data_IF_024337505283
#
_entry.id   IF_024337505283
#
_cell.length_a   1.000
_cell.length_b   1.000
_cell.length_c   1.000
_cell.angle_alpha   90.00
_cell.angle_beta   90.00
_cell.angle_gamma   90.00
#
_symmetry.space_group_name_H-M   'P 1'
#
loop_
_entity.id
_entity.type
_entity.pdbx_description
1 polymer ?
#
# COMPACT_ATOMS: atom_id res chain seq x y z
N UNK A 1 19.57 6.41 2.49
CA UNK A 1 18.38 5.76 0.95
C UNK A 1 18.62 4.74 1.24
N UNK A 2 17.08 3.75 1.23
CA UNK A 2 16.78 2.23 1.36
C UNK A 2 16.45 2.30 -0.16
N UNK A 3 16.71 1.26 -0.30
CA UNK A 3 17.05 0.63 -1.78
C UNK A 3 15.59 0.04 -2.38
N UNK A 4 14.76 -0.26 -1.62
CA UNK A 4 13.87 -1.56 -1.77
C UNK A 4 13.05 -0.98 -0.21
N UNK A 5 11.42 -1.48 -0.42
CA UNK A 5 10.66 -0.73 0.41
C UNK A 5 9.35 -1.70 -0.04
N UNK A 6 8.59 -2.19 1.29
CA UNK A 6 7.00 -2.13 0.90
C UNK A 6 6.12 -1.36 1.99
N UNK A 7 4.74 -1.74 1.01
CA UNK A 7 3.92 -0.81 1.70
C UNK A 7 3.04 -1.44 2.43
N UNK A 8 2.53 -1.45 3.18
CA UNK A 8 1.64 -2.02 4.39
C UNK A 8 -0.06 -1.19 4.31
N UNK A 9 -0.47 -1.48 4.61
CA UNK A 9 -1.88 -0.58 4.19
C UNK A 9 -3.10 -1.61 5.52
N UNK A 10 -3.92 -0.95 5.72
CA UNK A 10 -4.98 -1.75 6.70
C UNK A 10 -6.54 -0.36 6.72
N UNK A 11 -7.47 -1.06 6.84
CA UNK A 11 -8.84 -0.14 6.95
C UNK A 11 -9.43 0.18 8.47
N UNK A 12 -9.35 0.78 8.96
CA UNK A 12 -10.05 1.14 10.17
C UNK A 12 -11.73 2.06 10.46
N UNK A 13 -13.02 1.67 10.81
CA UNK A 13 -13.89 1.95 10.70
C UNK A 13 -13.95 3.25 12.14
N UNK A 14 -14.39 4.32 11.44
CA UNK A 14 -14.55 5.61 12.47
C UNK A 14 -15.72 6.13 12.34
N UNK A 15 -17.14 5.06 12.63
CA UNK A 15 -18.18 5.72 12.38
C UNK A 15 -18.64 5.38 10.83
N UNK A 16 -18.46 6.01 9.85
CA UNK A 16 -18.91 6.11 8.50
C UNK A 16 -17.69 6.38 7.81
N UNK A 17 -16.87 6.53 8.66
CA UNK A 17 -15.54 6.94 7.61
C UNK A 17 -14.83 5.65 7.71
N UNK A 18 -13.82 5.86 6.62
CA UNK A 18 -13.13 4.66 6.69
C UNK A 18 -11.94 5.42 6.51
N UNK A 19 -10.35 4.96 7.64
CA UNK A 19 -9.49 5.35 7.72
C UNK A 19 -8.89 4.54 7.50
N UNK A 20 -7.73 4.66 6.64
CA UNK A 20 -6.43 3.91 5.74
C UNK A 20 -5.13 4.22 6.13
N UNK A 21 -4.46 3.73 7.13
CA UNK A 21 -2.88 3.97 7.68
C UNK A 21 -2.01 3.48 6.28
N UNK A 22 -1.60 3.99 5.42
CA UNK A 22 -0.65 3.92 4.43
C UNK A 22 1.15 4.16 5.44
N UNK A 23 1.45 2.55 5.40
CA UNK A 23 2.61 2.36 6.18
C UNK A 23 3.71 2.32 5.16
N UNK A 24 4.76 2.79 5.35
CA UNK A 24 6.84 2.41 4.42
C UNK A 24 6.93 1.29 5.36
N UNK A 25 7.58 -0.06 4.99
CA UNK A 25 8.17 -0.49 5.56
C UNK A 25 9.67 -0.78 5.12
N UNK A 26 10.77 -1.03 5.62
CA UNK A 26 12.17 -1.05 4.86
C UNK A 26 12.68 -1.92 5.75
N UNK A 27 14.10 -2.09 5.64
CA UNK A 27 15.09 -2.48 6.17
C UNK A 27 15.96 -1.39 6.66
N UNK A 28 16.46 -1.57 7.84
CA UNK A 28 18.20 -0.41 7.72
C UNK A 28 19.13 -0.95 8.37
N UNK A 29 19.91 -0.07 8.48
CA UNK A 29 21.32 -0.94 9.39
C UNK A 29 21.17 -1.70 10.28
N UNK A 30 19.84 -1.07 11.49
CA UNK A 30 19.73 -1.52 12.71
C UNK A 30 18.40 -2.34 12.86
N UNK A 31 17.78 -3.15 11.46
CA UNK A 31 16.86 -3.88 11.30
C UNK A 31 15.52 -3.30 10.87
N UNK A 32 14.62 -3.73 10.39
CA UNK A 32 13.16 -3.66 10.13
C UNK A 32 12.61 -2.06 10.99
N UNK A 33 12.21 -1.17 9.66
CA UNK A 33 11.62 0.22 10.32
C UNK A 33 10.18 0.18 9.43
N UNK A 34 9.69 0.75 10.13
CA UNK A 34 8.04 1.16 10.07
C UNK A 34 7.94 2.46 10.13
N UNK A 35 7.10 3.14 9.19
CA UNK A 35 6.39 4.49 9.09
C UNK A 35 5.50 4.86 8.37
N UNK A 36 4.87 5.87 9.40
CA UNK A 36 3.09 5.97 8.25
C UNK A 36 3.24 7.28 7.81
N UNK A 37 3.41 7.14 6.79
CA UNK A 37 3.50 7.96 5.44
C UNK A 37 2.46 9.07 5.25
N UNK A 38 0.75 8.43 5.65
CA UNK A 38 -0.30 9.09 5.41
C UNK A 38 -1.61 8.16 6.09
N UNK A 39 -2.61 9.25 7.06
CA UNK A 39 -3.55 8.50 6.99
C UNK A 39 -4.85 9.40 5.83
N UNK A 40 -5.10 8.13 5.10
CA UNK A 40 -6.15 8.24 4.22
C UNK A 40 -7.74 8.29 4.47
N UNK A 41 -8.28 8.89 4.56
CA UNK A 41 -10.13 9.25 4.54
C UNK A 41 -10.82 8.56 3.23
N UNK A 42 -11.42 7.27 3.28
CA UNK A 42 -11.64 6.82 2.56
C UNK A 42 -13.64 6.79 2.61
N UNK A 43 -14.13 7.57 1.22
CA UNK A 43 -15.58 7.18 1.70
C UNK A 43 -15.85 5.69 0.64
N UNK A 44 -15.49 5.42 -0.73
CA UNK A 44 -15.38 4.66 -1.08
C UNK A 44 -14.41 3.38 -0.71
N UNK A 45 -14.74 2.04 -0.94
CA UNK A 45 -13.93 0.76 -0.47
C UNK A 45 -13.15 0.40 -1.63
N UNK A 46 -13.37 1.02 -2.97
CA UNK A 46 -12.98 0.38 -4.12
C UNK A 46 -11.68 -0.40 -4.02
N UNK A 47 -10.96 -1.27 -5.15
CA UNK A 47 -9.25 -1.20 -5.55
C UNK A 47 -8.55 -0.37 -5.81
N UNK A 48 -9.39 0.46 -6.90
CA UNK A 48 -9.43 1.82 -7.67
C UNK A 48 -8.53 2.79 -6.83
N UNK A 49 -9.96 3.16 -6.01
CA UNK A 49 -9.57 4.26 -5.02
C UNK A 49 -8.71 4.27 -4.37
N UNK A 50 -8.03 2.50 -3.49
CA UNK A 50 -7.03 2.65 -2.26
C UNK A 50 -6.04 2.44 -3.42
N UNK A 51 -5.79 2.17 -4.62
CA UNK A 51 -4.62 2.05 -5.66
C UNK A 51 -4.08 3.46 -5.71
N UNK A 52 -5.28 4.35 -6.32
CA UNK A 52 -4.74 5.57 -6.63
C UNK A 52 -3.97 6.49 -5.30
N UNK A 53 -4.85 6.36 -4.30
CA UNK A 53 -4.48 6.88 -2.63
C UNK A 53 -2.88 6.52 -2.59
N UNK A 54 -2.69 5.27 -3.01
CA UNK A 54 -1.28 4.55 -2.38
C UNK A 54 -0.27 5.20 -3.46
N UNK A 55 -0.53 5.21 -5.01
CA UNK A 55 0.40 5.92 -5.91
C UNK A 55 0.52 7.55 -5.33
N UNK A 56 -0.83 8.37 -5.24
CA UNK A 56 -0.74 9.88 -4.96
C UNK A 56 0.51 9.90 -3.17
N UNK A 57 0.65 8.72 -2.11
CA UNK A 57 1.24 8.65 -1.21
C UNK A 57 2.52 7.90 -1.61
N UNK A 58 2.69 7.43 -2.39
CA UNK A 58 4.33 7.02 -3.14
C UNK A 58 4.55 8.36 -3.74
N UNK A 59 4.19 9.12 -4.51
CA UNK A 59 4.46 10.52 -5.30
C UNK A 59 4.74 11.59 -4.36
N UNK A 60 3.90 11.70 -3.27
CA UNK A 60 4.01 12.79 -2.71
C UNK A 60 5.15 12.79 -1.32
N UNK A 61 6.00 11.29 -0.92
CA UNK A 61 7.38 10.78 -0.18
C UNK A 61 7.94 10.61 -1.06
N UNK A 62 8.39 11.04 -2.65
CA UNK A 62 9.18 10.76 -3.54
C UNK A 62 9.66 9.17 -3.91
N UNK A 63 9.22 8.25 -3.44
CA UNK A 63 9.03 6.69 -3.15
C UNK A 63 8.63 5.96 -4.55
N UNK A 64 9.96 5.91 -5.54
CA UNK A 64 9.26 4.96 -6.29
C UNK A 64 8.61 3.65 -7.01
N UNK A 65 8.19 4.03 -7.80
CA UNK A 65 7.36 1.76 -8.11
C UNK A 65 8.61 1.77 -8.22
N UNK A 66 9.40 1.41 -8.85
CA UNK A 66 10.25 0.45 -9.18
C UNK A 66 11.24 0.12 -7.87
N UNK A 67 11.04 0.71 -7.02
CA UNK A 67 11.81 0.08 -5.26
C UNK A 67 10.62 -0.48 -4.57
N UNK A 68 9.21 0.11 -4.93
CA UNK A 68 8.23 -1.29 -4.38
C UNK A 68 8.59 -2.64 -4.26
N UNK A 69 8.63 -3.86 -3.01
CA UNK A 69 8.96 -4.91 -3.67
C UNK A 69 7.67 -5.70 -3.22
N UNK A 70 6.87 -5.22 -2.32
CA UNK A 70 5.53 -6.03 -2.00
C UNK A 70 4.68 -5.04 -0.68
N UNK A 71 3.16 -5.50 -1.38
CA UNK A 71 2.30 -5.25 -0.71
C UNK A 71 2.08 -6.28 0.70
N UNK A 72 1.48 -5.19 1.63
CA UNK A 72 1.11 -6.09 2.87
C UNK A 72 -0.35 -5.38 3.40
N UNK A 73 -1.35 -6.41 3.50
CA UNK A 73 -2.85 -6.11 3.56
C UNK A 73 -3.24 -7.59 4.79
N UNK A 74 -4.81 -7.04 5.20
CA UNK A 74 -5.76 -8.12 5.01
C UNK A 74 -6.13 -8.89 4.08
N UNK A 75 -6.84 -10.40 3.94
CA UNK A 75 -7.01 -11.11 2.56
C UNK A 75 -8.63 -10.63 2.08
N UNK A 76 -8.81 -9.31 1.70
CA UNK A 76 -10.36 -8.79 1.39
C UNK A 76 -10.08 -9.06 0.19
N UNK A 77 -11.06 -9.62 -0.83
CA UNK A 77 -11.02 -9.63 -2.26
C UNK A 77 -10.71 -8.25 -2.55
N UNK A 78 -11.08 -7.04 -2.27
CA UNK A 78 -11.05 -5.70 -2.67
C UNK A 78 -8.83 -5.38 -2.38
N UNK A 79 -8.46 -6.00 -1.45
CA UNK A 79 -6.66 -5.72 -1.75
C UNK A 79 -5.92 -6.77 -2.41
N UNK A 80 -6.58 -8.34 -2.31
CA UNK A 80 -5.58 -9.50 -2.52
C UNK A 80 -6.65 -10.38 -4.10
N UNK A 81 -7.84 -10.27 -4.04
CA UNK A 81 -8.93 -10.76 -4.75
C UNK A 81 -7.87 -11.15 -6.27
N UNK A 82 -8.11 -12.28 -6.94
CA UNK A 82 -7.17 -12.58 -8.32
C UNK A 82 -7.94 -11.50 -9.93
N UNK A 83 -9.16 -11.41 -9.49
CA UNK A 83 -9.30 -10.66 -11.14
C UNK A 83 -9.28 -9.20 -10.97
N UNK A 84 -9.28 -8.39 -9.76
CA UNK A 84 -9.71 -7.19 -9.57
C UNK A 84 -8.93 -6.31 -7.95
N UNK A 85 -8.30 -6.27 -7.54
CA UNK A 85 -8.05 -5.97 -5.98
C UNK A 85 -6.75 -4.97 -6.36
N UNK A 86 -6.36 -4.41 -5.27
CA UNK A 86 -4.84 -3.54 -5.08
C UNK A 86 -3.88 -4.27 -5.40
N UNK A 87 -3.21 -5.38 -5.31
CA UNK A 87 -2.82 -5.81 -5.84
C UNK A 87 -2.69 -6.14 -6.97
N UNK A 88 -3.60 -6.95 -7.97
CA UNK A 88 -3.84 -6.98 -9.12
C UNK A 88 -3.37 -5.79 -9.70
N UNK A 89 -3.88 -4.95 -9.67
CA UNK A 89 -3.26 -3.52 -10.09
C UNK A 89 -1.93 -3.04 -10.16
N UNK A 90 -1.27 -2.91 -9.14
CA UNK A 90 0.19 -3.13 -8.72
C UNK A 90 1.06 -4.04 -9.41
N UNK A 91 0.48 -5.02 -9.65
CA UNK A 91 1.57 -6.27 -10.66
C UNK A 91 1.05 -6.42 -12.01
N UNK A 92 0.54 -5.62 -12.64
CA UNK A 92 0.57 -4.96 -13.66
C UNK A 92 1.30 -4.05 -13.99
N UNK A 93 1.39 -3.54 -12.70
CA UNK A 93 2.69 -2.36 -13.27
C UNK A 93 4.28 -3.11 -12.88
N UNK A 94 3.69 -3.58 -11.83
CA UNK A 94 5.39 -4.18 -11.42
C UNK A 94 5.03 -6.14 -11.47
N UNK A 95 5.42 -6.44 -12.21
CA UNK A 95 5.73 -8.03 -12.60
C UNK A 95 5.95 -8.70 -11.36
N UNK A 96 7.27 -8.16 -10.83
CA UNK A 96 7.82 -9.27 -9.50
C UNK A 96 6.93 -8.80 -8.22
N UNK A 97 6.43 -8.19 -8.09
CA UNK A 97 5.71 -7.64 -6.76
C UNK A 97 5.04 -8.59 -5.85
N UNK A 98 5.45 -8.70 -4.62
CA UNK A 98 5.00 -9.77 -3.82
C UNK A 98 4.11 -9.58 -3.14
N UNK A 99 2.97 -10.64 -2.80
CA UNK A 99 2.15 -10.41 -1.69
C UNK A 99 2.61 -11.08 -0.29
N UNK A 100 2.15 -10.33 0.77
CA UNK A 100 2.56 -10.12 1.91
C UNK A 100 1.28 -10.29 3.36
#
# INVERSE_FOLDING_TARGET
MFHFFSICYDASNKGNIKIVPIVVQFFSKTGVKHWILEFIEQMHESADDLFANIEYVLEANELKLNQLVSLGSDNTNVNVGNHHSVFTLFEKLLPGLMKR
#
